data_IF_616971055367
#
_entry.id   IF_616971055367
#
_cell.length_a   1.000
_cell.length_b   1.000
_cell.length_c   1.000
_cell.angle_alpha   90.00
_cell.angle_beta   90.00
_cell.angle_gamma   90.00
#
_symmetry.space_group_name_H-M   'P 1'
#
loop_
_entity.id
_entity.type
_entity.pdbx_description
1 polymer ?
#
# COMPACT_ATOMS: atom_id res chain seq x y z
N UNK A 1 55.58 -73.44 17.34
CA UNK A 1 54.50 -73.25 18.15
C UNK A 1 54.27 -71.45 18.58
N UNK A 2 55.69 -70.77 19.17
CA UNK A 2 55.71 -69.19 19.24
C UNK A 2 55.57 -68.26 18.43
N UNK A 3 55.61 -68.48 16.76
CA UNK A 3 55.04 -67.68 15.75
C UNK A 3 53.52 -67.22 15.89
N UNK A 4 52.67 -68.67 16.16
CA UNK A 4 51.27 -68.55 16.31
C UNK A 4 50.40 -67.85 17.88
N UNK A 5 51.37 -68.11 18.96
CA UNK A 5 51.06 -67.17 20.12
C UNK A 5 51.60 -66.03 20.14
N UNK A 6 52.73 -65.29 18.97
CA UNK A 6 52.83 -63.78 18.93
C UNK A 6 51.81 -63.54 18.12
N UNK A 7 51.22 -64.46 17.16
CA UNK A 7 50.07 -64.03 16.13
C UNK A 7 48.77 -63.78 16.62
N UNK A 8 48.39 -64.86 17.77
CA UNK A 8 47.53 -64.31 18.86
C UNK A 8 47.19 -63.59 19.65
N UNK A 9 48.56 -63.18 20.65
CA UNK A 9 48.52 -62.05 21.09
C UNK A 9 48.41 -60.97 20.29
N UNK A 10 49.07 -60.55 19.11
CA UNK A 10 49.16 -59.49 18.12
C UNK A 10 47.11 -59.35 17.82
N UNK A 11 46.54 -60.58 17.66
CA UNK A 11 45.61 -59.75 17.13
C UNK A 11 44.33 -59.64 18.77
N UNK A 12 44.84 -60.17 19.76
CA UNK A 12 44.22 -60.15 21.03
C UNK A 12 44.32 -58.38 21.60
N UNK A 13 45.20 -58.13 21.41
CA UNK A 13 46.15 -56.56 21.11
C UNK A 13 44.89 -56.01 20.30
N UNK A 14 45.09 -55.96 18.98
CA UNK A 14 43.94 -55.35 17.83
C UNK A 14 42.80 -55.45 18.13
N UNK A 15 42.17 -56.58 18.57
CA UNK A 15 40.81 -56.99 19.08
C UNK A 15 40.29 -55.95 20.22
N UNK A 16 41.28 -56.41 21.39
CA UNK A 16 41.14 -55.17 22.32
C UNK A 16 41.16 -53.88 22.26
N UNK A 17 42.03 -53.10 21.30
CA UNK A 17 42.42 -51.93 20.90
C UNK A 17 40.80 -51.39 20.28
N UNK A 18 40.79 -52.24 19.43
CA UNK A 18 39.32 -52.11 18.05
C UNK A 18 38.09 -51.83 19.65
N UNK A 19 37.83 -53.12 20.25
CA UNK A 19 36.96 -52.97 21.68
C UNK A 19 36.97 -51.80 22.28
N UNK A 20 37.92 -51.60 22.90
CA UNK A 20 37.97 -49.80 23.62
C UNK A 20 37.87 -48.47 22.61
N UNK A 21 38.72 -48.74 21.61
CA UNK A 21 37.94 -47.58 20.59
C UNK A 21 37.29 -47.34 20.25
N UNK A 22 36.00 -48.69 20.09
CA UNK A 22 34.86 -48.19 19.74
C UNK A 22 33.63 -47.56 21.26
N UNK A 23 34.20 -48.27 22.06
CA UNK A 23 33.62 -47.83 23.61
C UNK A 23 34.29 -46.43 24.10
N UNK A 24 35.26 -45.57 23.92
CA UNK A 24 35.69 -44.28 24.10
C UNK A 24 35.26 -43.81 23.25
N UNK A 25 35.06 -43.70 21.58
CA UNK A 25 34.98 -42.67 20.96
C UNK A 25 33.11 -43.69 20.21
N UNK A 26 32.17 -43.52 21.06
CA UNK A 26 30.58 -43.89 20.56
C UNK A 26 30.58 -42.59 19.45
N UNK A 27 30.01 -43.00 18.31
CA UNK A 27 29.67 -41.84 17.32
C UNK A 27 28.74 -41.56 17.72
N UNK A 28 29.06 -39.85 17.07
CA UNK A 28 28.14 -38.72 17.63
C UNK A 28 26.70 -39.34 16.91
N UNK A 29 25.48 -39.16 17.89
CA UNK A 29 24.01 -39.23 17.74
C UNK A 29 23.73 -38.79 16.01
N UNK A 30 22.56 -39.10 15.37
CA UNK A 30 22.66 -38.41 14.71
C UNK A 30 22.11 -36.74 14.97
N UNK A 31 22.28 -35.78 14.68
CA UNK A 31 22.18 -34.17 15.45
C UNK A 31 20.87 -33.94 15.18
N UNK A 32 20.14 -33.66 16.13
CA UNK A 32 18.95 -33.15 15.98
C UNK A 32 18.66 -31.86 15.47
N UNK A 33 18.62 -31.97 14.09
CA UNK A 33 18.48 -30.23 13.39
C UNK A 33 16.96 -29.38 14.12
N UNK A 34 17.11 -28.64 14.97
CA UNK A 34 16.11 -27.52 15.26
C UNK A 34 16.03 -26.29 14.22
N UNK A 35 15.23 -26.43 13.56
CA UNK A 35 15.18 -25.17 13.20
C UNK A 35 13.98 -24.37 12.36
N UNK A 36 13.72 -23.32 12.82
CA UNK A 36 12.08 -22.64 12.81
C UNK A 36 11.43 -22.80 11.51
N UNK A 37 9.81 -23.27 11.69
CA UNK A 37 9.61 -23.31 10.76
C UNK A 37 8.93 -21.91 10.26
N UNK A 38 9.17 -21.28 9.38
CA UNK A 38 8.53 -19.93 9.32
C UNK A 38 6.65 -20.26 8.16
N UNK A 39 5.79 -20.32 9.46
CA UNK A 39 4.44 -20.35 8.30
C UNK A 39 3.99 -18.61 8.37
N UNK A 40 3.64 -18.72 6.80
CA UNK A 40 3.17 -17.51 6.38
C UNK A 40 1.62 -17.59 6.69
N UNK A 41 1.34 -16.70 7.14
CA UNK A 41 -0.82 -16.68 7.24
C UNK A 41 -1.05 -15.30 6.49
N UNK A 42 -1.99 -15.39 5.80
CA UNK A 42 -2.30 -13.61 5.24
C UNK A 42 -3.66 -13.59 5.73
N UNK A 43 -4.98 -12.96 6.34
CA UNK A 43 -6.04 -12.87 6.30
C UNK A 43 -6.57 -12.46 5.17
N UNK A 44 -7.79 -12.82 4.42
CA UNK A 44 -8.52 -12.60 3.31
C UNK A 44 -9.71 -11.89 3.39
N UNK A 45 -9.92 -10.52 2.78
CA UNK A 45 -11.02 -9.91 2.92
C UNK A 45 -11.39 -9.26 1.79
N UNK A 46 -12.96 -9.22 1.73
CA UNK A 46 -13.78 -8.22 0.68
C UNK A 46 -13.44 -7.23 0.43
N UNK A 47 -13.24 -6.56 -0.79
CA UNK A 47 -12.84 -5.05 -1.06
C UNK A 47 -14.16 -4.32 -0.81
N UNK A 48 -15.37 -4.96 -1.20
CA UNK A 48 -16.89 -4.55 -1.04
C UNK A 48 -17.59 -5.54 0.01
N UNK A 49 -18.47 -4.51 0.09
CA UNK A 49 -19.46 -5.07 1.23
C UNK A 49 -20.97 -5.61 0.45
N UNK A 50 -21.30 -6.88 0.82
CA UNK A 50 -22.29 -7.77 -0.09
C UNK A 50 -22.02 -9.43 0.68
N UNK A 51 -23.38 -9.78 0.48
CA UNK A 51 -23.24 -11.03 0.74
C UNK A 51 -22.68 -11.96 0.38
N UNK A 52 -22.14 -13.03 0.67
CA UNK A 52 -21.05 -14.08 0.13
C UNK A 52 -22.44 -15.52 -0.56
N UNK A 53 -21.87 -15.54 -1.80
CA UNK A 53 -22.92 -16.29 -2.57
C UNK A 53 -22.40 -17.98 -2.74
N UNK A 54 -20.82 -17.43 -2.97
CA UNK A 54 -20.52 -19.20 -3.08
C UNK A 54 -18.60 -19.44 -2.15
N UNK A 55 -18.44 -20.63 -1.26
CA UNK A 55 -17.34 -20.38 -0.80
C UNK A 55 -16.74 -21.59 -1.62
N UNK A 56 -16.07 -22.09 -2.60
CA UNK A 56 -15.81 -23.21 -3.32
C UNK A 56 -14.28 -23.86 -2.59
N UNK A 57 -14.21 -23.60 -1.90
CA UNK A 57 -12.52 -24.09 -1.15
C UNK A 57 -12.74 -23.81 0.14
N UNK A 58 -12.37 -25.45 0.88
CA UNK A 58 -12.17 -25.67 1.85
C UNK A 58 -11.23 -25.25 3.07
N UNK A 59 -10.64 -25.07 4.31
CA UNK A 59 -9.65 -24.75 5.25
C UNK A 59 -8.74 -26.35 4.64
N UNK A 60 -7.58 -25.37 4.39
CA UNK A 60 -6.44 -26.85 4.08
C UNK A 60 -6.32 -27.04 2.53
N UNK A 61 -7.07 -26.49 2.18
CA UNK A 61 -7.12 -26.76 0.20
C UNK A 61 -5.90 -25.96 -0.29
N UNK A 62 -5.04 -26.62 -1.22
CA UNK A 62 -3.99 -25.64 -2.24
C UNK A 62 -4.93 -24.84 -2.74
N UNK A 63 -4.32 -23.29 -2.85
CA UNK A 63 -4.84 -22.33 -3.94
C UNK A 63 -3.46 -21.77 -4.39
N UNK A 64 -4.21 -21.21 -5.34
CA UNK A 64 -3.16 -20.34 -6.03
C UNK A 64 -3.18 -18.67 -6.76
N UNK A 65 -2.31 -18.00 -6.91
CA UNK A 65 -2.50 -16.77 -7.11
C UNK A 65 -3.66 -16.62 -8.23
N UNK A 66 -4.71 -15.97 -8.29
CA UNK A 66 -5.63 -15.46 -9.20
C UNK A 66 -6.83 -16.52 -8.95
N UNK A 67 -6.72 -17.48 -7.93
CA UNK A 67 -7.66 -18.39 -7.91
C UNK A 67 -9.14 -17.38 -7.29
N UNK A 68 -10.27 -18.24 -7.37
CA UNK A 68 -11.46 -17.55 -6.64
C UNK A 68 -11.49 -18.36 -5.57
N UNK A 69 -11.60 -17.89 -4.25
CA UNK A 69 -11.50 -18.86 -2.67
C UNK A 69 -12.99 -18.51 -2.32
N UNK A 70 -13.52 -17.59 -2.59
CA UNK A 70 -14.86 -17.13 -2.73
C UNK A 70 -15.52 -16.17 -3.41
N UNK A 71 -17.34 -16.32 -3.34
CA UNK A 71 -17.81 -15.05 -4.50
C UNK A 71 -19.20 -14.27 -3.74
N UNK A 72 -18.47 -13.10 -3.67
CA UNK A 72 -19.94 -11.93 -2.95
C UNK A 72 -20.81 -11.66 -4.41
N UNK A 73 -22.56 -11.75 -3.78
CA UNK A 73 -23.11 -11.29 -5.03
C UNK A 73 -22.81 -10.01 -5.60
N UNK A 74 -22.97 -9.84 -6.94
CA UNK A 74 -22.72 -8.85 -7.51
C UNK A 74 -23.88 -7.96 -8.10
N UNK A 75 -25.24 -8.23 -8.06
CA UNK A 75 -26.56 -7.92 -8.66
C UNK A 75 -26.57 -6.11 -8.54
N UNK A 76 -26.23 -5.48 -7.30
CA UNK A 76 -26.31 -4.37 -7.45
C UNK A 76 -25.08 -4.06 -8.16
N UNK A 77 -23.86 -4.37 -8.34
CA UNK A 77 -22.47 -4.06 -8.77
C UNK A 77 -22.60 -3.61 -10.29
N UNK A 78 -23.77 -5.30 -10.68
CA UNK A 78 -23.92 -5.36 -12.46
C UNK A 78 -24.61 -4.05 -12.82
N UNK A 79 -25.59 -3.95 -11.79
CA UNK A 79 -26.80 -2.53 -12.11
C UNK A 79 -25.85 -1.75 -12.76
N UNK A 80 -25.10 -1.26 -11.52
CA UNK A 80 -24.41 -0.05 -11.80
C UNK A 80 -23.28 0.53 -12.64
N UNK A 81 -23.13 -0.57 -13.55
CA UNK A 81 -21.88 -1.09 -14.18
C UNK A 81 -22.87 -1.10 -15.36
N UNK A 82 -24.10 -1.26 -15.80
CA UNK A 82 -25.00 -1.57 -16.59
C UNK A 82 -25.31 0.40 -16.95
N UNK A 83 -25.55 0.89 -15.88
CA UNK A 83 -25.90 2.50 -15.70
C UNK A 83 -24.92 3.30 -16.29
N UNK A 84 -23.69 3.19 -15.52
CA UNK A 84 -22.44 3.82 -16.23
C UNK A 84 -22.57 3.57 -17.60
N UNK A 85 -22.32 2.35 -17.92
CA UNK A 85 -22.05 2.10 -19.43
C UNK A 85 -22.95 2.83 -20.66
N UNK A 86 -24.40 2.72 -20.48
CA UNK A 86 -25.31 3.76 -20.90
C UNK A 86 -25.09 5.35 -20.79
N UNK A 87 -24.85 5.47 -19.79
CA UNK A 87 -24.12 6.94 -19.43
C UNK A 87 -23.33 7.10 -20.09
N UNK A 88 -22.27 6.55 -20.55
CA UNK A 88 -20.97 6.31 -21.50
C UNK A 88 -21.65 6.83 -23.05
N UNK A 89 -22.03 6.03 -23.16
CA UNK A 89 -22.17 5.80 -24.74
C UNK A 89 -23.48 6.86 -25.22
N UNK A 90 -24.18 7.66 -23.95
CA UNK A 90 -24.96 8.43 -24.73
C UNK A 90 -24.18 9.67 -24.67
N UNK A 91 -23.07 9.92 -23.61
CA UNK A 91 -22.26 10.73 -23.81
C UNK A 91 -21.28 11.16 -25.29
N UNK A 92 -20.98 9.61 -25.45
CA UNK A 92 -20.34 9.52 -26.89
C UNK A 92 -21.26 9.62 -28.09
N UNK A 93 -22.17 8.91 -28.03
CA UNK A 93 -23.17 9.70 -29.48
C UNK A 93 -23.12 11.33 -29.39
N UNK A 94 -23.07 11.87 -27.89
CA UNK A 94 -23.43 13.31 -28.62
C UNK A 94 -22.32 14.14 -28.75
N UNK A 95 -20.97 13.36 -28.25
CA UNK A 95 -20.17 13.76 -28.99
C UNK A 95 -19.78 13.40 -30.29
N UNK A 96 -19.75 12.14 -30.75
CA UNK A 96 -19.76 12.12 -32.06
C UNK A 96 -20.65 12.99 -33.17
N UNK A 97 -22.19 13.33 -32.68
CA UNK A 97 -23.03 14.33 -32.84
C UNK A 97 -22.66 16.16 -33.12
N UNK A 98 -21.47 15.97 -31.77
CA UNK A 98 -20.80 17.69 -31.64
C UNK A 98 -19.47 17.12 -32.94
N UNK A 99 -18.91 16.49 -33.15
CA UNK A 99 -17.79 16.34 -34.03
C UNK A 99 -18.23 16.42 -35.32
N UNK A 100 -19.20 15.49 -35.78
CA UNK A 100 -19.58 15.46 -37.20
C UNK A 100 -20.12 16.69 -37.53
N UNK A 101 -20.99 17.17 -36.53
CA UNK A 101 -21.38 18.97 -36.90
C UNK A 101 -20.45 19.94 -36.92
N UNK A 102 -19.13 19.87 -36.59
CA UNK A 102 -18.23 20.63 -36.51
C UNK A 102 -16.87 20.04 -37.39
N UNK A 103 -17.05 19.57 -39.01
CA UNK A 103 -16.47 19.70 -39.59
C UNK A 103 -15.67 20.96 -39.61
N UNK A 104 -14.80 21.15 -39.40
CA UNK A 104 -13.78 22.54 -39.85
C UNK A 104 -13.90 23.26 -40.23
N UNK A 105 -14.51 24.25 -38.74
CA UNK A 105 -14.66 25.71 -38.87
C UNK A 105 -13.64 26.20 -37.91
N UNK A 106 -12.76 26.03 -38.65
CA UNK A 106 -11.43 27.20 -38.31
C UNK A 106 -11.52 27.86 -36.72
N UNK A 107 -11.40 27.29 -35.19
CA UNK A 107 -11.84 28.38 -34.48
C UNK A 107 -10.83 28.78 -34.30
N UNK A 108 -10.94 30.23 -35.08
CA UNK A 108 -10.40 31.35 -35.11
C UNK A 108 -10.59 31.85 -33.61
N UNK A 109 -9.40 32.21 -32.52
CA UNK A 109 -10.01 33.03 -31.31
C UNK A 109 -10.64 34.54 -31.41
N UNK A 110 -12.11 34.24 -31.16
CA UNK A 110 -12.10 35.89 -31.13
C UNK A 110 -11.55 36.97 -30.64
N UNK A 111 -11.54 38.17 -30.85
CA UNK A 111 -10.67 39.29 -30.02
C UNK A 111 -10.95 38.98 -28.63
N UNK A 112 -9.75 38.87 -27.99
CA UNK A 112 -9.67 38.87 -26.23
C UNK A 112 -10.64 40.10 -26.07
N UNK A 113 -11.48 39.85 -25.26
CA UNK A 113 -12.29 41.35 -25.31
C UNK A 113 -11.49 41.95 -23.83
N UNK A 114 -11.34 43.06 -24.13
CA UNK A 114 -10.53 43.80 -22.81
C UNK A 114 -11.10 43.01 -21.76
N UNK A 115 -10.15 43.15 -20.48
CA UNK A 115 -10.41 42.75 -19.62
C UNK A 115 -11.46 44.59 -19.23
N UNK A 116 -12.34 44.27 -18.54
CA UNK A 116 -13.47 45.33 -18.29
C UNK A 116 -12.69 45.77 -16.79
N UNK A 117 -11.73 46.58 -16.49
CA UNK A 117 -11.10 47.27 -15.30
C UNK A 117 -12.47 47.15 -14.46
N UNK A 118 -12.95 46.32 -13.70
CA UNK A 118 -13.98 45.88 -12.34
C UNK A 118 -13.24 46.99 -11.40
N UNK A 119 -14.15 48.50 -11.35
CA UNK A 119 -13.40 49.31 -10.35
C UNK A 119 -13.28 48.98 -9.01
N UNK A 120 -12.03 49.26 -8.56
CA UNK A 120 -11.83 48.96 -7.09
C UNK A 120 -12.64 49.64 -6.52
N UNK A 121 -14.05 49.10 -5.33
CA UNK A 121 -14.64 49.55 -4.55
C UNK A 121 -13.55 50.62 -3.50
N UNK A 122 -13.21 50.97 -3.39
CA UNK A 122 -12.36 51.77 -2.18
C UNK A 122 -11.65 53.13 -2.38
N UNK A 123 -11.74 54.04 -3.07
CA UNK A 123 -11.17 55.42 -3.48
C UNK A 123 -12.18 56.11 -2.45
N UNK A 124 -11.63 56.88 -1.42
CA UNK A 124 -12.42 57.83 -0.30
C UNK A 124 -11.42 58.90 -1.13
N UNK A 125 -12.14 60.07 -1.29
CA UNK A 125 -11.20 61.54 -1.74
C UNK A 125 -11.85 61.89 -0.57
N UNK A 126 -10.70 62.66 0.37
CA UNK A 126 -10.33 63.72 1.35
C UNK A 126 -9.54 63.42 2.34
N UNK A 127 -8.24 63.89 1.84
CA UNK A 127 -7.38 64.49 3.09
C UNK A 127 -6.78 65.43 2.41
N UNK A 128 -7.99 66.92 2.53
CA UNK A 128 -7.20 68.19 2.63
C UNK A 128 -6.63 68.20 3.91
N UNK A 129 -5.05 67.94 3.96
CA UNK A 129 -3.90 68.40 5.07
C UNK A 129 -4.08 69.72 5.12
N UNK A 130 -3.99 70.48 6.34
CA UNK A 130 -3.50 72.13 6.51
C UNK A 130 -2.23 71.48 7.25
N UNK A 131 -1.03 72.44 7.36
CA UNK A 131 -0.18 72.46 7.70
C UNK A 131 0.77 73.08 9.35
N UNK A 132 1.11 72.03 9.92
CA UNK A 132 2.19 73.00 10.62
C UNK A 132 1.98 73.10 11.71
N UNK A 133 1.96 72.67 13.19
CA UNK A 133 2.71 72.93 14.07
C UNK A 133 2.12 73.36 15.35
N UNK A 134 1.93 73.06 16.69
CA UNK A 134 1.56 72.97 17.81
C UNK A 134 2.23 71.98 19.02
N UNK A 135 3.29 72.42 19.77
CA UNK A 135 3.92 71.58 20.85
C UNK A 135 2.32 71.59 22.09
N UNK A 136 2.44 69.84 22.77
CA UNK A 136 2.64 70.52 24.02
C UNK A 136 1.83 69.19 24.72
N UNK A 137 2.60 68.98 25.56
CA UNK A 137 2.57 68.15 27.29
C UNK A 137 0.55 67.78 27.41
N UNK A 138 0.83 66.44 28.14
CA UNK A 138 0.95 65.48 29.71
C UNK A 138 0.72 64.13 29.47
N UNK A 139 1.58 63.45 29.92
CA UNK A 139 2.02 62.66 31.24
C UNK A 139 0.43 62.55 32.34
N UNK A 140 1.31 60.82 33.10
CA UNK A 140 0.27 60.54 33.82
C UNK A 140 -0.22 59.26 33.07
N UNK A 141 0.60 57.59 33.50
CA UNK A 141 0.66 57.02 34.45
C UNK A 141 -0.89 56.88 34.88
N UNK A 142 -0.98 55.53 36.24
CA UNK A 142 -0.33 54.17 35.85
C UNK A 142 -1.43 52.94 36.45
N UNK A 143 -1.28 51.39 36.29
CA UNK A 143 -1.41 50.67 37.60
C UNK A 143 -2.64 49.65 37.09
N UNK A 144 -2.22 48.54 36.97
CA UNK A 144 -1.87 47.41 38.00
C UNK A 144 -3.67 46.81 38.04
N UNK A 145 -3.46 45.83 38.31
CA UNK A 145 -3.21 44.09 38.05
C UNK A 145 -3.92 43.21 38.70
N UNK A 146 -3.85 42.01 38.56
CA UNK A 146 -4.53 40.78 39.00
C UNK A 146 -4.61 39.64 38.27
#
# INVERSE_FOLDING_TARGET
MKRFAIAIAALAVLAGGWFSFQRLFPGTPPGILYGNVEIRQVDLAFNSEGTVTSMPRQEGDPVKAGEAIARLDDATYRSAVAVAAARRDSAKAQLDKLVKRHPARGHRPGPRQPRQRQGDPGERPDKLQPPDGACRQERHHPATGG
#
